data_IF_196861094749
#
_entry.id   IF_196861094749
#
_cell.length_a   1.000
_cell.length_b   1.000
_cell.length_c   1.000
_cell.angle_alpha   90.00
_cell.angle_beta   90.00
_cell.angle_gamma   90.00
#
_symmetry.space_group_name_H-M   'P 1'
#
loop_
_entity.id
_entity.type
_entity.pdbx_description
1 polymer ?
#
# COMPACT_ATOMS: atom_id res chain seq x y z
N UNK A 1 -12.88 -13.76 8.38
CA UNK A 1 -11.42 -14.05 9.06
C UNK A 1 -11.02 -12.61 9.21
N UNK A 2 -11.16 -12.29 10.18
CA UNK A 2 -10.52 -10.78 10.55
C UNK A 2 -9.15 -10.94 10.97
N UNK A 3 -8.32 -10.51 10.05
CA UNK A 3 -7.06 -10.28 10.35
C UNK A 3 -6.28 -8.71 10.98
N UNK A 4 -6.13 -9.35 12.63
CA UNK A 4 -5.38 -8.31 13.34
C UNK A 4 -3.59 -8.29 12.47
N UNK A 5 -3.06 -7.48 12.02
CA UNK A 5 -1.57 -7.31 11.73
C UNK A 5 -1.00 -6.64 12.46
N UNK A 6 0.20 -6.97 12.50
CA UNK A 6 1.74 -6.49 13.15
C UNK A 6 2.47 -6.69 12.37
N UNK A 7 1.93 -6.50 11.12
CA UNK A 7 3.37 -6.71 9.99
C UNK A 7 3.86 -5.61 10.15
N UNK A 8 5.13 -5.81 9.86
CA UNK A 8 6.20 -4.50 9.89
C UNK A 8 6.47 -4.33 8.10
N UNK A 9 6.57 -3.09 7.46
CA UNK A 9 6.76 -2.88 6.33
C UNK A 9 8.42 -2.10 5.97
N UNK A 10 9.04 -2.25 4.79
CA UNK A 10 9.89 -1.74 4.81
C UNK A 10 9.71 -1.32 2.84
N UNK A 11 10.12 0.03 2.31
CA UNK A 11 10.07 0.24 1.40
C UNK A 11 11.67 0.59 0.85
N UNK A 12 11.21 0.86 -0.07
CA UNK A 12 12.63 1.21 -1.43
C UNK A 12 12.55 1.64 -2.38
N UNK A 13 12.98 2.88 -3.39
CA UNK A 13 12.94 3.01 -4.54
C UNK A 13 13.25 2.13 -5.30
N UNK A 14 12.91 1.77 -6.41
CA UNK A 14 13.47 0.63 -7.69
C UNK A 14 13.71 1.41 -8.79
N UNK A 15 14.85 1.74 -9.57
CA UNK A 15 15.44 2.13 -10.67
C UNK A 15 15.00 0.65 -12.22
N UNK A 16 15.32 -0.46 -11.45
CA UNK A 16 14.99 -1.68 -12.19
C UNK A 16 13.90 -2.49 -11.79
N UNK A 17 12.54 -2.50 -12.27
CA UNK A 17 11.98 -3.05 -11.19
C UNK A 17 11.83 -4.83 -12.37
N UNK A 18 12.66 -4.81 -13.17
CA UNK A 18 12.66 -5.94 -14.31
C UNK A 18 13.59 -6.69 -13.47
N UNK A 19 14.99 -6.42 -12.63
CA UNK A 19 16.00 -7.18 -12.57
C UNK A 19 15.62 -7.56 -11.06
N UNK A 20 14.85 -6.80 -10.13
CA UNK A 20 14.40 -7.05 -8.45
C UNK A 20 13.30 -8.17 -8.91
N UNK A 21 12.35 -7.98 -9.62
CA UNK A 21 11.59 -9.33 -10.44
C UNK A 21 12.37 -10.61 -10.57
N UNK A 22 13.43 -10.51 -11.79
CA UNK A 22 13.80 -11.34 -12.21
C UNK A 22 14.90 -12.30 -10.68
N UNK A 23 15.14 -11.27 -9.91
CA UNK A 23 16.36 -12.16 -8.70
C UNK A 23 14.79 -12.53 -7.79
N UNK A 24 13.70 -11.82 -6.91
CA UNK A 24 12.80 -12.32 -6.08
C UNK A 24 12.49 -13.75 -6.96
N UNK A 25 12.22 -13.58 -8.40
CA UNK A 25 11.78 -15.45 -8.72
C UNK A 25 12.67 -16.45 -8.59
N UNK A 26 13.88 -16.03 -9.21
CA UNK A 26 14.78 -16.83 -9.31
C UNK A 26 15.48 -17.69 -7.60
N UNK A 27 14.81 -16.57 -6.84
CA UNK A 27 15.02 -16.87 -5.30
C UNK A 27 13.39 -17.79 -4.97
N UNK A 28 12.70 -17.92 -5.91
CA UNK A 28 11.27 -18.66 -5.21
C UNK A 28 10.41 -17.84 -5.04
N UNK A 29 10.17 -16.71 -5.14
CA UNK A 29 9.16 -15.85 -4.82
C UNK A 29 7.94 -16.22 -5.72
N UNK A 30 6.58 -16.20 -5.21
CA UNK A 30 5.94 -16.71 -6.36
C UNK A 30 4.65 -16.01 -6.28
N UNK A 31 4.22 -15.76 -7.62
CA UNK A 31 3.27 -14.29 -7.98
C UNK A 31 1.77 -14.42 -7.56
N UNK A 32 1.44 -13.42 -6.45
CA UNK A 32 0.52 -14.06 -5.94
C UNK A 32 -0.76 -12.63 -6.49
N UNK A 33 -0.45 -11.83 -6.81
CA UNK A 33 -1.66 -10.64 -7.54
C UNK A 33 -0.87 -9.96 -8.93
N UNK A 34 -1.39 -9.96 -9.82
CA UNK A 34 -1.05 -8.63 -10.56
C UNK A 34 -1.97 -8.06 -11.17
N UNK A 35 -2.00 -6.59 -10.88
CA UNK A 35 -3.23 -6.13 -11.53
C UNK A 35 -3.12 -4.25 -11.17
N UNK A 36 -4.26 -3.64 -10.94
CA UNK A 36 -4.33 -2.47 -10.14
C UNK A 36 -5.31 -2.65 -8.91
N UNK A 37 -4.47 -1.38 -7.94
CA UNK A 37 -4.96 -1.49 -6.74
C UNK A 37 -5.13 0.25 -6.04
N UNK A 38 -6.61 0.02 -6.19
CA UNK A 38 -7.06 1.34 -5.70
C UNK A 38 -7.18 1.61 -4.52
N UNK A 39 -6.69 2.66 -3.47
CA UNK A 39 -7.39 3.04 -1.87
C UNK A 39 -7.73 3.96 -2.16
N UNK A 40 -9.06 4.43 -1.26
CA UNK A 40 -9.74 5.13 -1.44
C UNK A 40 -9.63 5.50 0.71
N UNK A 41 -9.32 6.34 1.12
CA UNK A 41 -9.21 6.95 2.33
C UNK A 41 -10.40 7.64 2.66
N UNK A 42 -11.18 7.46 3.60
CA UNK A 42 -12.44 8.08 4.39
C UNK A 42 -12.38 9.21 4.81
N UNK A 43 -12.80 9.90 5.34
CA UNK A 43 -13.15 10.63 6.37
C UNK A 43 -14.67 11.34 6.32
N UNK A 44 -15.50 12.24 7.56
CA UNK A 44 -16.28 12.70 7.86
C UNK A 44 -16.57 13.65 8.73
N UNK A 45 -16.33 15.31 7.70
CA UNK A 45 -16.02 16.38 9.02
C UNK A 45 -14.61 16.38 9.89
N UNK A 46 -13.45 15.72 8.94
CA UNK A 46 -12.46 15.56 9.57
C UNK A 46 -11.84 14.89 10.97
N UNK A 47 -13.39 13.57 11.51
CA UNK A 47 -13.37 13.43 12.82
C UNK A 47 -12.18 12.33 13.03
N UNK A 48 -12.21 11.48 11.16
CA UNK A 48 -11.05 10.24 11.80
C UNK A 48 -10.03 10.99 11.62
N UNK A 49 -9.29 11.94 10.68
CA UNK A 49 -8.00 12.87 11.10
C UNK A 49 -7.65 13.04 12.45
N UNK A 50 -8.87 13.70 13.41
CA UNK A 50 -8.59 14.41 14.32
C UNK A 50 -7.77 13.30 15.41
N UNK A 51 -8.12 12.12 15.22
CA UNK A 51 -8.16 10.88 16.06
C UNK A 51 -7.17 10.17 15.61
N UNK A 52 -6.25 10.47 14.77
CA UNK A 52 -5.32 9.88 14.02
C UNK A 52 -6.17 8.07 13.30
N UNK A 53 -7.28 8.16 12.91
CA UNK A 53 -8.33 6.93 12.38
C UNK A 53 -7.62 7.13 11.05
N UNK A 54 -7.90 6.02 10.55
CA UNK A 54 -8.56 5.66 8.88
C UNK A 54 -9.40 4.74 8.76
N UNK A 55 -10.13 5.22 7.62
CA UNK A 55 -11.54 4.14 6.79
C UNK A 55 -10.80 4.20 5.53
N UNK A 56 -10.83 3.07 5.26
CA UNK A 56 -10.34 2.80 3.52
C UNK A 56 -11.04 1.74 2.42
N UNK A 57 -10.81 1.88 1.90
CA UNK A 57 -11.80 0.80 0.83
C UNK A 57 -10.53 1.04 -0.22
N UNK A 58 -9.91 -0.41 -0.21
CA UNK A 58 -8.82 -0.69 -1.44
C UNK A 58 -9.71 -1.59 -2.51
N UNK A 59 -9.60 -1.30 -3.53
CA UNK A 59 -10.34 -1.88 -4.87
C UNK A 59 -9.08 -2.85 -5.52
N UNK A 60 -9.09 -3.56 -5.84
CA UNK A 60 -8.31 -4.26 -6.88
C UNK A 60 -8.82 -5.34 -7.69
N UNK A 61 -8.10 -4.59 -9.16
CA UNK A 61 -8.70 -4.73 -9.98
C UNK A 61 -7.94 -5.64 -10.95
N UNK A 62 -7.94 -7.13 -11.11
CA UNK A 62 -7.04 -8.15 -11.49
C UNK A 62 -6.34 -7.97 -12.63
N UNK A 63 -5.35 -8.17 -13.10
CA UNK A 63 -4.80 -8.24 -14.43
C UNK A 63 -5.02 -9.11 -15.76
N UNK A 64 -5.61 -10.38 -14.80
CA UNK A 64 -6.31 -11.95 -15.29
C UNK A 64 -7.78 -11.24 -15.58
N UNK A 65 -8.24 -10.23 -15.83
CA UNK A 65 -10.10 -10.02 -15.63
C UNK A 65 -11.12 -10.95 -14.72
N UNK A 66 -10.13 -11.90 -13.80
CA UNK A 66 -10.79 -12.10 -12.89
C UNK A 66 -11.84 -10.63 -12.19
N UNK A 67 -12.66 -11.13 -11.45
CA UNK A 67 -13.80 -10.16 -10.79
C UNK A 67 -13.14 -9.32 -9.95
N UNK A 68 -13.46 -7.97 -10.30
CA UNK A 68 -12.95 -7.10 -9.38
C UNK A 68 -13.25 -7.33 -8.02
N UNK A 69 -12.50 -7.00 -7.06
CA UNK A 69 -13.09 -6.82 -5.34
C UNK A 69 -12.28 -6.18 -4.41
N UNK A 70 -12.53 -5.96 -2.95
CA UNK A 70 -12.09 -4.75 -2.63
C UNK A 70 -11.85 -5.51 -0.74
N UNK A 71 -10.93 -4.56 0.26
CA UNK A 71 -10.79 -4.93 1.33
C UNK A 71 -11.86 -3.35 1.99
N UNK A 72 -11.95 -3.53 2.65
CA UNK A 72 -12.64 -2.46 3.56
C UNK A 72 -12.07 -2.93 5.22
N UNK A 73 -11.06 -1.59 5.16
CA UNK A 73 -10.37 -1.74 6.38
C UNK A 73 -10.48 0.02 7.56
N UNK A 74 -10.10 -0.74 8.43
CA UNK A 74 -10.30 1.00 9.23
C UNK A 74 -9.24 -0.11 10.38
N UNK A 75 -8.20 1.51 10.51
CA UNK A 75 -7.00 1.47 11.17
C UNK A 75 -6.71 2.72 12.99
N UNK A 76 -6.90 2.55 13.66
CA UNK A 76 -7.22 3.10 14.60
C UNK A 76 -6.22 4.10 15.00
N UNK A 77 -5.89 4.99 15.90
CA UNK A 77 -4.70 5.67 16.43
C UNK A 77 -3.29 5.09 16.16
N UNK A 78 -2.45 6.13 15.73
CA UNK A 78 -0.93 5.37 16.25
C UNK A 78 -0.79 5.69 17.97
N UNK A 79 -0.44 4.41 18.30
CA UNK A 79 -0.08 3.57 19.61
C UNK A 79 1.33 3.71 19.27
N UNK A 80 2.33 3.87 20.97
CA UNK A 80 3.46 3.46 21.16
C UNK A 80 3.00 2.36 22.22
N UNK A 81 3.35 0.94 22.31
CA UNK A 81 3.55 -0.27 22.95
C UNK A 81 4.94 -1.17 23.19
N UNK A 82 5.40 -0.46 24.11
CA UNK A 82 6.93 -0.94 24.13
C UNK A 82 7.77 -0.19 23.44
N UNK A 83 7.78 0.62 23.70
CA UNK A 83 9.02 1.53 22.41
C UNK A 83 8.40 1.46 21.07
N UNK A 84 7.72 0.57 20.37
CA UNK A 84 7.31 0.29 19.16
C UNK A 84 5.79 0.91 18.50
N UNK A 85 6.00 1.26 17.50
CA UNK A 85 4.63 1.90 16.56
C UNK A 85 3.68 1.30 16.98
N UNK A 86 2.35 0.94 16.99
CA UNK A 86 1.40 -0.19 17.04
C UNK A 86 0.18 0.51 16.72
N UNK A 87 -0.69 0.01 15.62
CA UNK A 87 -2.07 0.45 15.41
C UNK A 87 -2.84 -0.37 15.53
N UNK A 88 -3.65 -0.58 15.81
CA UNK A 88 -4.98 -1.42 15.79
C UNK A 88 -5.49 -1.64 14.07
N UNK A 89 -5.93 -2.84 13.39
CA UNK A 89 -6.26 -2.80 12.11
C UNK A 89 -7.40 -4.07 11.96
N UNK A 90 -8.41 -3.29 11.50
CA UNK A 90 -9.83 -4.43 11.41
C UNK A 90 -9.70 -4.22 9.79
N UNK A 91 -9.56 -5.19 8.99
CA UNK A 91 -10.00 -5.51 7.62
C UNK A 91 -10.99 -6.67 7.27
N UNK A 92 -11.65 -6.32 6.21
CA UNK A 92 -12.65 -7.56 5.61
C UNK A 92 -12.48 -7.54 4.11
N UNK A 93 -12.85 -8.76 3.94
CA UNK A 93 -12.89 -9.01 2.40
C UNK A 93 -14.71 -8.27 1.74
N UNK A 94 -14.45 -7.55 0.74
CA UNK A 94 -15.94 -6.66 -0.20
C UNK A 94 -15.89 -7.62 -1.30
N UNK A 95 -17.09 -8.47 -1.50
CA UNK A 95 -16.65 -8.89 -2.73
C UNK A 95 -17.60 -8.01 -3.97
N UNK A 96 -18.42 -7.21 -3.71
CA UNK A 96 -18.85 -5.77 -4.00
C UNK A 96 -18.41 -4.61 -3.55
N UNK A 97 -16.70 -4.25 -4.05
CA UNK A 97 -16.42 -2.80 -3.11
C UNK A 97 -17.80 -1.19 -3.93
N UNK A 98 -18.27 -1.85 -5.04
CA UNK A 98 -19.41 -0.37 -5.30
C UNK A 98 -20.13 -0.30 -4.50
N UNK A 99 -20.85 -1.55 -4.19
CA UNK A 99 -21.81 -1.26 -2.87
C UNK A 99 -21.29 -0.60 -1.50
N UNK A 100 -20.10 -1.32 -1.30
CA UNK A 100 -19.55 -0.61 0.07
C UNK A 100 -19.03 1.38 0.36
N UNK A 101 -18.86 1.11 -1.42
CA UNK A 101 -18.86 2.73 -1.55
C UNK A 101 -19.85 3.65 -1.67
N UNK A 102 -21.12 3.20 -1.77
CA UNK A 102 -22.37 3.64 -1.70
C UNK A 102 -22.60 3.85 -0.22
N UNK A 103 -22.81 2.60 0.29
CA UNK A 103 -23.18 2.29 1.91
C UNK A 103 -21.71 3.62 2.16
N UNK A 104 -20.52 3.79 2.26
CA UNK A 104 -19.97 4.88 3.21
C UNK A 104 -20.57 5.82 2.84
N UNK A 105 -21.06 6.29 1.59
CA UNK A 105 -21.69 7.98 1.34
C UNK A 105 -22.40 8.16 1.80
N UNK A 106 -23.53 6.94 1.85
CA UNK A 106 -25.02 7.04 2.47
C UNK A 106 -24.39 7.57 3.98
N UNK A 107 -23.77 6.58 4.81
CA UNK A 107 -23.51 7.09 6.19
C UNK A 107 -22.62 8.27 6.38
N UNK A 108 -22.60 9.58 5.36
CA UNK A 108 -21.67 10.56 5.70
C UNK A 108 -20.48 10.73 5.42
N UNK A 109 -19.46 9.08 4.69
CA UNK A 109 -18.47 9.73 4.81
C UNK A 109 -17.71 9.94 2.98
N UNK A 110 -16.90 11.16 2.74
CA UNK A 110 -16.46 11.67 2.13
C UNK A 110 -14.87 10.91 1.87
N UNK A 111 -14.73 11.01 0.54
CA UNK A 111 -12.97 10.39 0.18
C UNK A 111 -12.22 11.80 0.13
N UNK A 112 -11.28 11.32 0.73
CA UNK A 112 -10.47 12.76 1.34
C UNK A 112 -8.87 12.28 0.53
N UNK A 113 -8.39 10.77 0.51
CA UNK A 113 -7.57 10.91 -0.34
C UNK A 113 -7.93 9.43 -1.06
N UNK A 114 -6.52 9.73 -2.14
CA UNK A 114 -6.95 8.56 -3.65
C UNK A 114 -5.12 7.95 -3.87
N UNK A 115 -5.36 7.03 -3.83
CA UNK A 115 -4.14 6.69 -4.12
C UNK A 115 -4.51 5.17 -5.45
N UNK A 116 -3.64 5.29 -6.24
CA UNK A 116 -3.77 4.23 -7.37
C UNK A 116 -2.67 3.94 -7.96
N UNK A 117 -2.56 2.61 -7.77
CA UNK A 117 -1.31 1.93 -8.13
C UNK A 117 -1.56 0.67 -9.23
N UNK A 118 -0.72 0.27 -10.23
CA UNK A 118 -0.47 -1.02 -11.06
C UNK A 118 0.29 -1.62 -9.95
N UNK A 119 -0.01 -2.79 -9.32
CA UNK A 119 1.11 -4.10 -8.44
C UNK A 119 1.23 -5.05 -8.98
N UNK A 120 2.39 -5.51 -8.55
CA UNK A 120 2.71 -6.90 -8.48
C UNK A 120 3.02 -7.09 -7.31
N UNK A 121 2.42 -8.43 -6.49
CA UNK A 121 2.76 -8.74 -5.05
C UNK A 121 3.14 -10.49 -5.46
N UNK A 122 4.10 -10.51 -4.57
CA UNK A 122 4.56 -11.94 -4.52
C UNK A 122 4.42 -12.59 -2.85
N UNK A 123 5.22 -13.63 -2.83
CA UNK A 123 5.08 -14.32 -1.15
C UNK A 123 6.02 -15.02 -1.06
N UNK A 124 7.33 -14.98 -0.68
CA UNK A 124 8.37 -15.27 -0.79
C UNK A 124 8.82 -16.25 0.81
N UNK A 125 8.36 -16.84 1.12
CA UNK A 125 8.06 -17.79 2.24
C UNK A 125 6.83 -17.05 2.96
N UNK A 126 6.80 -16.45 4.31
CA UNK A 126 5.76 -15.80 4.34
C UNK A 126 5.78 -14.25 4.45
N UNK A 127 6.92 -13.68 4.24
CA UNK A 127 7.26 -12.49 3.39
C UNK A 127 6.26 -12.23 2.31
N UNK A 128 5.83 -11.11 2.43
CA UNK A 128 5.05 -10.49 1.11
C UNK A 128 5.69 -8.97 0.88
N UNK A 129 5.85 -9.39 -0.56
CA UNK A 129 7.08 -8.18 -1.31
C UNK A 129 6.34 -8.06 -2.70
N UNK A 130 6.13 -6.11 -2.83
CA UNK A 130 4.86 -5.90 -3.26
C UNK A 130 5.86 -4.69 -4.35
N UNK A 131 5.97 -4.84 -5.74
CA UNK A 131 6.40 -3.71 -6.56
C UNK A 131 5.08 -2.73 -7.23
N UNK A 132 5.25 -1.50 -6.51
CA UNK A 132 4.02 -0.36 -6.76
C UNK A 132 4.82 0.43 -8.22
N UNK A 133 3.85 1.03 -8.78
CA UNK A 133 3.88 1.99 -9.95
C UNK A 133 3.29 2.43 -10.00
N UNK A 134 2.92 4.08 -9.68
CA UNK A 134 2.02 5.06 -9.35
C UNK A 134 1.86 5.73 -10.58
N UNK A 135 0.66 6.70 -10.85
CA UNK A 135 0.68 7.25 -12.32
C UNK A 135 1.84 8.51 -12.74
N UNK A 136 2.56 9.01 -11.52
CA UNK A 136 3.76 9.82 -11.64
C UNK A 136 4.68 9.97 -9.68
N UNK A 137 5.42 8.89 -10.21
CA UNK A 137 6.77 8.71 -8.61
C UNK A 137 7.41 7.80 -9.40
N UNK A 138 8.51 7.77 -8.53
CA UNK A 138 9.03 6.35 -8.55
C UNK A 138 8.54 5.04 -8.21
N UNK A 139 9.04 4.01 -8.65
CA UNK A 139 8.35 2.75 -8.40
C UNK A 139 8.87 2.12 -6.77
N UNK A 140 8.22 1.72 -6.24
CA UNK A 140 8.50 1.43 -5.30
C UNK A 140 8.25 0.06 -4.82
N UNK A 141 9.48 -0.81 -3.57
CA UNK A 141 8.97 -2.17 -3.40
C UNK A 141 8.98 -1.99 -1.88
N UNK A 142 7.36 -2.42 -1.77
CA UNK A 142 7.20 -2.55 -0.59
C UNK A 142 7.82 -4.05 0.53
N UNK A 143 8.53 -4.11 1.46
CA UNK A 143 8.55 -5.29 2.11
C UNK A 143 7.96 -5.41 3.46
N UNK A 144 6.66 -6.23 3.39
CA UNK A 144 6.09 -6.48 4.62
C UNK A 144 6.26 -8.47 5.12
N UNK A 145 6.46 -8.67 6.47
CA UNK A 145 6.48 -9.63 7.19
C UNK A 145 6.86 -9.49 8.95
N UNK A 146 7.62 -11.11 9.08
CA UNK A 146 8.47 -10.37 10.53
C UNK A 146 10.20 -9.90 9.94
N UNK A 147 10.42 -9.00 10.66
CA UNK A 147 11.57 -8.66 11.35
C UNK A 147 12.77 -9.51 10.63
N UNK A 148 13.14 -10.79 10.56
CA UNK A 148 14.16 -12.13 10.01
C UNK A 148 13.38 -12.10 8.51
N UNK A 149 12.33 -11.94 8.37
CA UNK A 149 11.75 -12.73 7.22
C UNK A 149 11.62 -11.16 5.89
N UNK A 150 11.70 -9.82 6.73
CA UNK A 150 11.92 -9.05 5.64
C UNK A 150 13.43 -8.82 5.51
N UNK A 151 14.43 -9.01 5.97
CA UNK A 151 15.59 -9.31 5.59
C UNK A 151 16.18 -10.22 4.75
N UNK A 152 15.75 -11.43 5.30
CA UNK A 152 16.07 -12.32 3.74
C UNK A 152 15.10 -12.23 2.77
N UNK A 153 14.28 -11.58 2.33
CA UNK A 153 13.59 -10.90 1.51
C UNK A 153 14.32 -9.88 0.71
N UNK A 154 14.81 -8.96 1.66
CA UNK A 154 15.54 -7.97 0.86
C UNK A 154 16.74 -8.17 0.26
N UNK A 155 17.50 -9.08 0.62
CA UNK A 155 19.05 -9.98 0.68
C UNK A 155 18.78 -10.25 -0.62
N UNK A 156 17.73 -11.33 -1.63
CA UNK A 156 17.29 -11.83 -2.49
C UNK A 156 16.88 -10.82 -3.93
N UNK A 157 16.72 -9.60 -3.56
CA UNK A 157 15.89 -8.03 -4.48
C UNK A 157 17.38 -8.03 -5.52
N UNK A 158 18.64 -8.10 -4.72
CA UNK A 158 19.58 -7.37 -5.34
C UNK A 158 19.97 -5.75 -5.25
N UNK A 159 18.62 -5.08 -3.76
CA UNK A 159 18.66 -3.72 -3.62
C UNK A 159 19.57 -3.87 -2.95
N UNK A 160 20.70 -2.35 -2.24
CA UNK A 160 21.32 -2.56 -1.09
C UNK A 160 20.10 -2.39 0.24
N UNK A 161 20.68 -2.87 0.75
CA UNK A 161 19.57 -2.67 2.25
C UNK A 161 18.81 -1.55 3.00
N UNK A 162 20.04 -0.43 2.74
CA UNK A 162 20.05 0.87 3.39
C UNK A 162 19.27 1.87 2.37
N UNK A 163 18.64 1.38 1.24
CA UNK A 163 17.52 1.79 0.78
C UNK A 163 16.22 1.82 1.22
N UNK A 164 16.08 0.92 2.11
CA UNK A 164 14.48 0.07 2.54
C UNK A 164 14.72 0.75 4.21
N UNK A 165 13.75 1.84 3.94
CA UNK A 165 13.06 3.04 4.94
C UNK A 165 11.79 2.65 5.58
N UNK A 166 11.71 2.48 7.04
CA UNK A 166 10.69 2.54 7.47
C UNK A 166 9.68 3.81 7.57
N UNK A 167 9.28 4.58 6.05
CA UNK A 167 8.86 5.81 5.87
C UNK A 167 7.71 5.41 5.02
N UNK A 168 7.25 6.39 5.21
CA UNK A 168 5.34 6.39 4.36
C UNK A 168 5.31 7.26 3.08
N UNK A 169 4.27 7.00 2.52
CA UNK A 169 4.32 7.39 0.69
C UNK A 169 4.67 8.75 0.87
N UNK A 170 3.93 9.80 1.66
CA UNK A 170 4.33 11.52 1.60
C UNK A 170 5.96 11.53 1.67
N UNK A 171 6.83 10.97 2.37
CA UNK A 171 7.92 10.87 2.41
C UNK A 171 9.04 10.68 0.57
N UNK A 172 8.13 9.61 0.44
CA UNK A 172 8.44 8.81 -0.93
C UNK A 172 7.92 10.52 -2.14
N UNK A 173 7.40 10.45 -1.95
CA UNK A 173 6.21 11.66 -2.59
C UNK A 173 7.40 12.83 -2.50
N UNK A 174 8.01 13.58 -1.41
CA UNK A 174 8.33 14.46 -1.25
C UNK A 174 9.70 14.10 -1.54
N UNK A 175 10.55 13.02 -1.76
CA UNK A 175 11.74 12.70 -2.29
C UNK A 175 11.70 12.48 -3.77
N UNK A 176 10.61 12.28 -4.30
CA UNK A 176 10.61 12.32 -5.64
C UNK A 176 10.69 13.88 -6.07
N UNK A 177 9.64 14.61 -5.15
CA UNK A 177 9.13 15.79 -6.16
C UNK A 177 10.99 17.19 -5.85
N UNK A 178 11.91 16.74 -4.69
CA UNK A 178 13.08 17.64 -4.63
C UNK A 178 13.97 16.86 -5.80
N UNK A 179 14.06 15.94 -5.95
CA UNK A 179 15.36 15.09 -6.67
C UNK A 179 14.69 15.71 -8.42
N UNK A 180 13.84 15.00 -8.68
CA UNK A 180 13.22 15.35 -10.00
C UNK A 180 12.96 16.83 -10.23
N UNK A 181 12.37 18.20 -9.41
CA UNK A 181 11.55 19.16 -9.56
C UNK A 181 10.25 18.86 -9.98
N UNK A 182 9.96 17.59 -10.20
CA UNK A 182 8.47 17.26 -10.66
C UNK A 182 7.08 16.50 -9.66
N UNK A 183 6.13 17.44 -10.08
CA UNK A 183 5.23 16.83 -9.00
C UNK A 183 4.87 15.54 -8.97
N UNK A 184 4.54 14.85 -8.45
CA UNK A 184 4.46 13.36 -7.69
C UNK A 184 2.91 13.66 -8.25
N UNK A 185 2.59 12.23 -8.80
CA UNK A 185 0.91 12.25 -8.89
C UNK A 185 0.52 10.49 -8.35
N UNK A 186 -0.43 10.53 -7.13
CA UNK A 186 -0.29 9.06 -6.54
C UNK A 186 -1.88 8.95 -6.74
N UNK A 187 -2.62 9.47 -7.89
CA UNK A 187 -3.99 8.95 -8.18
C UNK A 187 -4.10 9.61 -9.74
N UNK A 188 -4.67 8.55 -10.32
CA UNK A 188 -5.26 9.32 -11.65
C UNK A 188 -5.99 10.28 -11.69
N UNK A 189 -7.06 10.56 -10.83
CA UNK A 189 -7.94 11.33 -10.43
C UNK A 189 -7.06 12.82 -10.37
N UNK A 190 -7.30 13.95 -11.07
CA UNK A 190 -7.31 15.12 -10.55
C UNK A 190 -7.85 15.41 -8.92
N UNK A 191 -7.09 16.44 -8.37
CA UNK A 191 -7.60 16.82 -7.07
C UNK A 191 -8.98 17.72 -7.57
N UNK A 192 -10.46 17.45 -7.48
CA UNK A 192 -11.27 18.09 -7.54
C UNK A 192 -11.31 19.31 -6.60
N UNK A 193 -10.97 20.64 -7.08
CA UNK A 193 -11.33 22.25 -6.09
C UNK A 193 -12.62 22.19 -5.57
N UNK A 194 -11.61 22.59 -4.08
CA UNK A 194 -13.40 22.40 -3.23
C UNK A 194 -14.39 23.45 -3.86
#
# INVERSE_FOLDING_TARGET
MTVVRDELELKARVDDPTSVRSAILAAGAELVYRGAMLDRRFDRKDRLRKRDEVVRLRVFHPADRSGEWGVLGWKGAVGNRDGYRHREEWESRVDDPRAALVVLRRLGYKIVLRIDRAIEQYKLGEATLRLEWYPAMDVLLEVEGAPDEIERAIAVTGLPRELFLAESLPYFKEAYEKRTGRTARVSRAEPKPE
#
